data_IF_980654426772
#
_entry.id   IF_980654426772
#
_cell.length_a   1.000
_cell.length_b   1.000
_cell.length_c   1.000
_cell.angle_alpha   90.00
_cell.angle_beta   90.00
_cell.angle_gamma   90.00
#
_symmetry.space_group_name_H-M   'P 1'
#
loop_
_entity.id
_entity.type
_entity.pdbx_description
1 polymer ?
#
# COMPACT_ATOMS: atom_id res chain seq x y z
N UNK A 1 15.09 -4.84 -10.42
CA UNK A 1 14.11 -5.11 -9.95
C UNK A 1 12.90 -5.76 -10.38
N UNK A 2 12.80 -7.15 -9.56
CA UNK A 2 11.96 -8.23 -9.73
C UNK A 2 10.39 -7.56 -10.92
N UNK A 3 10.50 -7.91 -12.62
CA UNK A 3 8.91 -7.56 -13.01
C UNK A 3 8.19 -8.14 -11.88
N UNK A 4 8.20 -9.55 -11.37
CA UNK A 4 7.42 -10.10 -11.16
C UNK A 4 6.26 -9.24 -9.99
N UNK A 5 6.54 -8.26 -8.81
CA UNK A 5 5.95 -8.16 -7.92
C UNK A 5 5.23 -6.61 -9.03
N UNK A 6 5.41 -5.97 -10.13
CA UNK A 6 4.76 -5.02 -10.64
C UNK A 6 3.62 -5.91 -11.07
N UNK A 7 4.18 -6.71 -11.78
CA UNK A 7 2.90 -7.99 -12.41
C UNK A 7 1.80 -8.81 -11.76
N UNK A 8 1.80 -8.75 -10.35
CA UNK A 8 0.90 -8.76 -9.69
C UNK A 8 0.14 -7.39 -9.61
N UNK A 9 0.53 -6.42 -9.30
CA UNK A 9 -0.33 -5.44 -9.12
C UNK A 9 -1.52 -5.04 -10.39
N UNK A 10 -0.62 -5.18 -11.85
CA UNK A 10 -1.15 -4.96 -12.93
C UNK A 10 -1.93 -5.98 -12.87
N UNK A 11 -2.24 -7.14 -12.64
CA UNK A 11 -2.94 -8.33 -12.93
C UNK A 11 -3.94 -8.84 -11.80
N UNK A 12 -3.72 -7.94 -10.80
CA UNK A 12 -4.70 -7.70 -9.55
C UNK A 12 -6.16 -7.78 -10.07
N UNK A 13 -6.96 -8.84 -9.44
CA UNK A 13 -8.45 -9.32 -9.75
C UNK A 13 -9.37 -8.41 -9.62
N UNK A 14 -10.22 -7.93 -10.67
CA UNK A 14 -11.34 -7.15 -9.81
C UNK A 14 -12.39 -7.60 -8.40
N UNK A 15 -12.33 -6.46 -7.64
CA UNK A 15 -13.25 -7.18 -6.38
C UNK A 15 -14.31 -7.61 -6.75
N UNK A 16 -14.69 -8.29 -6.17
CA UNK A 16 -16.06 -9.46 -6.22
C UNK A 16 -16.77 -8.80 -4.76
N UNK A 17 -16.23 -8.40 -3.55
CA UNK A 17 -16.90 -8.36 -2.78
C UNK A 17 -15.81 -7.66 -1.81
N UNK A 18 -16.43 -6.71 -0.57
CA UNK A 18 -15.89 -5.56 0.14
C UNK A 18 -14.54 -6.43 0.50
N UNK A 19 -14.72 -7.46 1.45
CA UNK A 19 -13.29 -7.84 1.85
C UNK A 19 -11.75 -7.95 0.92
N UNK A 20 -12.23 -8.45 -0.44
CA UNK A 20 -11.81 -8.12 -1.32
C UNK A 20 -10.96 -6.57 -1.58
N UNK A 21 -12.11 -5.77 -1.72
CA UNK A 21 -11.91 -4.39 -2.24
C UNK A 21 -11.24 -3.95 -0.72
N UNK A 22 -11.12 -3.90 0.50
CA UNK A 22 -10.58 -3.42 1.74
C UNK A 22 -9.18 -3.93 1.85
N UNK A 23 -8.93 -5.06 0.56
CA UNK A 23 -7.55 -6.14 1.13
C UNK A 23 -6.68 -4.86 -0.01
N UNK A 24 -7.41 -4.57 -1.37
CA UNK A 24 -7.02 -3.55 -1.91
C UNK A 24 -7.02 -2.53 -1.77
N UNK A 25 -7.87 -1.99 -0.92
CA UNK A 25 -7.65 -0.19 -0.32
C UNK A 25 -6.67 -0.49 0.63
N UNK A 26 -6.10 -1.11 1.33
CA UNK A 26 -5.23 -1.39 2.31
C UNK A 26 -3.72 -1.41 1.88
N UNK A 27 -3.81 -2.43 0.42
CA UNK A 27 -2.58 -2.18 -0.26
C UNK A 27 -2.57 -0.82 -0.64
N UNK A 28 -2.96 -0.34 -1.38
CA UNK A 28 -3.05 1.35 -1.80
C UNK A 28 -3.14 2.57 -1.46
N UNK A 29 -3.54 2.06 -0.16
CA UNK A 29 -2.99 3.43 1.19
C UNK A 29 -1.23 3.49 1.13
N UNK A 30 -1.05 2.07 1.34
CA UNK A 30 0.64 1.96 1.62
C UNK A 30 1.17 2.57 0.35
N UNK A 31 0.78 3.07 -0.71
CA UNK A 31 1.61 3.76 -1.91
C UNK A 31 0.72 4.93 -2.21
N UNK A 32 0.37 5.41 -1.65
CA UNK A 32 -0.78 6.66 -1.74
C UNK A 32 -0.08 7.88 -1.93
N UNK A 33 1.16 8.08 -1.58
CA UNK A 33 2.03 8.99 -1.29
C UNK A 33 3.07 9.01 -2.70
N UNK A 34 2.86 7.95 -3.55
CA UNK A 34 3.79 7.80 -4.76
C UNK A 34 2.74 7.69 -5.89
N UNK A 35 1.50 8.26 -5.85
CA UNK A 35 0.65 8.16 -6.78
C UNK A 35 0.66 9.28 -6.91
N UNK A 36 0.28 9.99 -8.26
CA UNK A 36 -0.58 11.82 -8.47
C UNK A 36 -1.37 11.35 -8.39
N UNK A 37 -2.57 12.15 -7.89
CA UNK A 37 -3.86 12.61 -8.10
C UNK A 37 -4.36 11.25 -7.22
N UNK A 38 -3.98 10.45 -6.48
CA UNK A 38 -4.12 8.97 -5.62
C UNK A 38 -5.75 9.34 -5.18
N UNK A 39 -6.28 10.73 -4.57
CA UNK A 39 -7.29 10.80 -3.87
C UNK A 39 -8.70 11.01 -4.15
N UNK A 40 -8.39 10.84 -5.96
CA UNK A 40 -9.28 11.35 -6.85
C UNK A 40 -9.54 9.65 -7.71
N UNK A 41 -8.52 9.09 -7.50
CA UNK A 41 -8.58 7.62 -8.01
C UNK A 41 -9.43 6.85 -6.99
N UNK A 42 -8.93 6.99 -5.99
CA UNK A 42 -9.37 5.85 -4.54
C UNK A 42 -10.80 6.66 -4.24
N UNK A 43 -11.29 7.61 -4.49
CA UNK A 43 -12.71 7.91 -3.94
C UNK A 43 -13.76 7.07 -4.83
N UNK A 44 -13.68 6.66 -6.05
CA UNK A 44 -14.35 5.88 -6.50
C UNK A 44 -14.64 4.08 -5.91
N UNK A 45 -13.54 3.76 -5.34
CA UNK A 45 -13.24 2.90 -4.71
C UNK A 45 -13.91 2.64 -3.35
N UNK A 46 -13.43 3.54 -2.34
CA UNK A 46 -13.61 3.85 -1.11
C UNK A 46 -15.23 3.89 -0.51
N UNK A 47 -15.97 4.61 -2.23
CA UNK A 47 -17.43 4.97 -1.93
C UNK A 47 -18.29 3.90 -1.96
N UNK A 48 -17.53 2.28 -2.66
CA UNK A 48 -18.08 1.03 -2.48
C UNK A 48 -18.37 0.48 -0.98
N UNK A 49 -17.61 0.97 0.00
CA UNK A 49 -17.04 0.65 1.52
C UNK A 49 -18.84 0.42 1.87
N UNK A 50 -19.55 1.96 1.25
CA UNK A 50 -20.79 2.08 1.76
C UNK A 50 -21.55 0.77 1.88
N UNK A 51 -22.39 0.62 3.29
CA UNK A 51 -23.35 -0.44 3.74
C UNK A 51 -24.21 -0.77 2.98
N UNK A 52 -25.03 0.50 2.21
CA UNK A 52 -26.11 0.77 1.39
C UNK A 52 -26.00 1.49 0.36
N UNK A 53 -25.86 0.73 -1.32
CA UNK A 53 -26.37 -0.35 -1.63
C UNK A 53 -26.02 -1.25 -1.57
N UNK A 54 -26.19 -2.33 -1.99
CA UNK A 54 -25.46 -3.97 -1.61
C UNK A 54 -24.15 -3.58 -2.62
N UNK A 55 -22.65 -4.11 -2.52
CA UNK A 55 -21.95 -4.29 -3.00
C UNK A 55 -21.86 -4.67 -4.58
N UNK A 56 -21.72 -3.54 -5.46
CA UNK A 56 -21.49 -3.42 -6.67
C UNK A 56 -20.76 -2.68 -7.52
N UNK A 57 -19.46 -3.54 -8.34
CA UNK A 57 -18.29 -2.54 -8.33
C UNK A 57 -18.64 -2.28 -9.78
N UNK A 58 -19.11 -0.52 -9.25
CA UNK A 58 -19.90 0.02 -10.58
C UNK A 58 -18.37 0.59 -11.70
N UNK A 59 -19.58 1.45 -12.54
CA UNK A 59 -18.55 2.05 -13.36
C UNK A 59 -17.98 3.04 -13.52
N UNK A 60 -17.80 3.60 -12.52
CA UNK A 60 -16.97 4.49 -11.78
C UNK A 60 -16.03 3.83 -11.50
N UNK A 61 -15.79 3.06 -10.63
CA UNK A 61 -14.88 1.69 -9.95
C UNK A 61 -14.02 1.16 -11.24
N UNK A 62 -14.89 0.72 -12.03
CA UNK A 62 -14.13 0.32 -13.04
C UNK A 62 -13.40 1.26 -14.22
N UNK A 63 -13.63 2.45 -14.24
CA UNK A 63 -12.94 3.17 -14.94
C UNK A 63 -11.81 3.68 -14.02
N UNK A 64 -11.73 3.79 -12.83
CA UNK A 64 -10.71 4.17 -11.86
C UNK A 64 -10.00 3.30 -11.63
N UNK A 65 -10.69 1.82 -11.18
CA UNK A 65 -9.57 0.76 -11.15
C UNK A 65 -8.36 0.74 -11.63
N UNK A 66 -8.51 0.77 -12.91
CA UNK A 66 -7.09 0.31 -14.67
C UNK A 66 -6.16 1.39 -13.94
N UNK A 67 -6.59 2.22 -13.64
CA UNK A 67 -6.12 3.70 -13.44
C UNK A 67 -5.07 3.75 -12.39
N UNK A 68 -5.49 3.55 -11.75
CA UNK A 68 -5.20 3.52 -10.00
C UNK A 68 -3.91 2.03 -10.16
N UNK A 69 -4.21 0.88 -10.79
CA UNK A 69 -3.08 0.06 -10.84
C UNK A 69 -1.88 0.44 -11.97
N UNK A 70 -1.95 0.91 -13.03
CA UNK A 70 -0.90 1.93 -14.08
C UNK A 70 0.07 2.87 -13.45
N UNK A 71 -1.11 3.23 -12.01
CA UNK A 71 -0.14 4.55 -11.44
C UNK A 71 0.40 4.01 -10.51
N UNK A 72 0.45 2.76 -9.76
CA UNK A 72 1.49 1.98 -9.29
C UNK A 72 2.40 1.30 -9.92
N UNK A 73 2.64 0.97 -11.25
CA UNK A 73 3.84 0.92 -12.57
C UNK A 73 4.24 2.36 -12.61
N UNK A 74 4.08 3.11 -12.90
CA UNK A 74 4.15 4.70 -13.60
C UNK A 74 4.68 5.55 -12.20
N UNK A 75 4.20 5.00 -11.06
CA UNK A 75 5.07 5.94 -9.82
C UNK A 75 6.06 5.96 -9.86
N UNK A 76 7.35 6.88 -9.62
CA UNK A 76 8.58 7.31 -9.32
C UNK A 76 9.10 5.94 -9.41
N UNK A 77 10.32 5.42 -9.80
CA UNK A 77 11.32 4.85 -9.91
C UNK A 77 11.55 4.52 -8.06
N UNK A 78 11.37 4.15 -7.27
CA UNK A 78 12.18 4.53 -5.61
C UNK A 78 13.42 4.81 -5.88
N UNK A 79 13.92 6.18 -5.39
CA UNK A 79 15.24 6.63 -5.84
C UNK A 79 16.63 6.18 -5.03
N UNK A 80 17.52 6.36 -5.14
CA UNK A 80 18.85 5.83 -4.78
C UNK A 80 19.08 6.55 -3.72
N UNK A 81 19.23 5.52 -2.40
CA UNK A 81 19.41 6.12 -1.15
C UNK A 81 20.66 7.13 -1.38
N UNK A 82 20.08 8.37 -0.74
CA UNK A 82 21.83 9.30 -0.79
C UNK A 82 22.01 9.56 0.98
N UNK A 83 23.13 8.87 1.16
CA UNK A 83 23.61 8.94 2.24
C UNK A 83 23.20 10.40 2.96
N UNK A 84 23.82 11.52 2.29
CA UNK A 84 23.28 12.95 2.90
C UNK A 84 22.31 13.26 3.06
N UNK A 85 21.10 12.80 2.93
CA UNK A 85 19.31 12.87 3.18
C UNK A 85 19.30 12.24 4.33
N UNK A 86 18.25 13.43 5.36
CA UNK A 86 17.70 12.85 6.60
C UNK A 86 16.46 11.19 6.19
N UNK A 87 17.10 10.47 6.73
CA UNK A 87 16.21 9.26 6.82
C UNK A 87 15.44 8.83 7.97
N UNK A 88 13.76 8.67 7.01
CA UNK A 88 12.63 8.09 8.34
C UNK A 88 12.40 6.69 7.90
N UNK A 89 12.40 5.53 9.16
CA UNK A 89 11.89 4.56 9.06
C UNK A 89 10.11 4.56 9.89
N UNK A 90 8.88 3.82 8.67
CA UNK A 90 7.69 4.03 9.26
C UNK A 90 7.11 2.88 9.03
N UNK A 91 7.01 2.59 10.59
CA UNK A 91 6.43 0.95 10.83
C UNK A 91 4.83 0.25 10.78
N UNK A 92 4.15 -0.44 10.51
CA UNK A 92 2.96 -1.05 10.83
C UNK A 92 2.90 -2.20 11.13
N UNK A 93 2.19 -2.93 12.38
CA UNK A 93 2.02 -3.88 12.22
C UNK A 93 0.67 -4.43 12.47
N UNK A 94 0.10 -5.74 11.43
CA UNK A 94 -1.33 -6.51 11.67
C UNK A 94 -0.72 -7.62 12.63
N UNK A 95 -1.90 -8.22 12.39
CA UNK A 95 -2.11 -9.44 13.40
C UNK A 95 -1.56 -10.37 12.88
N UNK A 96 -0.68 -10.58 11.26
CA UNK A 96 -0.33 -11.21 10.55
C UNK A 96 1.08 -10.81 9.65
N UNK A 97 1.42 -9.51 9.69
CA UNK A 97 2.01 -9.17 8.77
C UNK A 97 2.92 -8.19 9.75
N UNK A 98 4.50 -7.74 9.38
CA UNK A 98 4.74 -6.03 9.67
C UNK A 98 5.21 -5.65 8.21
N UNK A 99 4.42 -4.42 7.89
CA UNK A 99 5.14 -3.40 7.11
C UNK A 99 5.69 -2.31 7.55
N UNK A 100 7.14 -2.41 6.67
CA UNK A 100 7.95 -0.84 6.79
C UNK A 100 8.09 -0.32 5.57
N UNK A 101 8.25 1.02 5.70
CA UNK A 101 8.90 2.28 4.68
C UNK A 101 10.15 2.77 4.80
N UNK A 102 11.19 2.64 3.79
CA UNK A 102 12.11 3.51 4.29
C UNK A 102 12.38 4.81 3.87
N UNK A 103 12.17 5.82 3.90
CA UNK A 103 12.18 7.27 3.25
C UNK A 103 13.09 8.21 3.76
N UNK A 104 13.65 9.18 2.62
CA UNK A 104 14.33 9.93 2.93
C UNK A 104 13.71 11.80 2.49
N UNK A 105 14.04 12.70 3.54
CA UNK A 105 13.52 14.14 2.99
C UNK A 105 14.71 15.15 2.76
N UNK A 106 14.28 15.38 1.45
CA UNK A 106 14.97 16.76 0.52
C UNK A 106 13.68 18.21 1.08
N UNK A 107 14.56 19.08 0.07
CA UNK A 107 13.80 20.41 0.16
C UNK A 107 12.34 20.25 -0.88
N UNK A 108 11.77 19.26 -1.75
CA UNK A 108 10.83 18.72 -2.17
C UNK A 108 9.80 17.76 -1.57
N UNK A 109 10.87 17.68 -0.09
CA UNK A 109 9.70 17.06 0.47
C UNK A 109 10.12 15.23 1.37
N UNK A 110 9.08 14.34 1.25
CA UNK A 110 9.79 12.67 1.88
C UNK A 110 9.31 12.19 0.78
N UNK A 111 10.30 11.24 0.47
CA UNK A 111 10.72 10.16 -0.58
C UNK A 111 10.98 9.29 -0.45
N UNK A 112 10.06 7.85 -0.38
CA UNK A 112 10.96 6.97 0.02
C UNK A 112 11.17 6.15 -1.10
N UNK A 113 12.52 5.23 -0.38
CA UNK A 113 13.73 4.52 -0.92
C UNK A 113 13.08 3.17 -1.40
N UNK A 114 12.43 2.76 0.12
CA UNK A 114 12.64 1.12 0.14
C UNK A 114 11.49 0.66 0.96
N UNK A 115 11.14 -0.63 0.41
CA UNK A 115 9.89 -1.23 1.50
C UNK A 115 10.15 -2.28 1.88
N UNK A 116 10.12 -2.79 3.19
CA UNK A 116 10.22 -4.01 3.50
C UNK A 116 8.49 -4.41 4.11
N UNK A 117 8.15 -5.63 4.09
CA UNK A 117 7.16 -6.54 4.20
C UNK A 117 7.46 -8.12 4.69
N UNK A 118 7.04 -8.53 6.18
CA UNK A 118 7.48 -9.76 6.43
C UNK A 118 6.28 -10.29 7.15
N UNK A 119 5.97 -11.64 7.08
CA UNK A 119 5.12 -12.29 7.15
C UNK A 119 5.13 -13.20 8.80
N UNK A 120 4.75 -12.77 10.20
CA UNK A 120 4.61 -13.32 11.35
C UNK A 120 5.55 -14.60 11.31
N UNK A 121 5.78 -14.92 11.69
CA UNK A 121 6.11 -16.62 12.71
C UNK A 121 5.55 -16.67 13.27
N UNK A 122 5.01 -18.22 13.32
CA UNK A 122 4.22 -19.06 14.22
C UNK A 122 4.27 -18.32 15.67
N UNK A 123 5.31 -18.12 16.35
CA UNK A 123 5.76 -17.75 17.97
C UNK A 123 5.35 -16.05 17.69
N UNK A 124 5.67 -15.33 16.76
CA UNK A 124 5.14 -13.71 16.92
C UNK A 124 3.59 -13.56 16.70
N UNK A 125 2.84 -14.32 15.81
CA UNK A 125 1.48 -14.14 15.97
C UNK A 125 0.84 -14.09 17.58
N UNK A 126 1.73 -14.94 18.24
CA UNK A 126 1.10 -14.48 19.65
C UNK A 126 1.26 -13.47 21.03
N UNK A 127 1.88 -12.73 19.52
CA UNK A 127 2.24 -11.23 20.70
C UNK A 127 1.27 -10.80 20.27
N UNK A 128 1.36 -9.80 21.58
CA UNK A 128 0.35 -8.59 21.96
C UNK A 128 0.70 -7.37 20.79
N UNK A 129 -0.30 -6.34 20.55
CA UNK A 129 -0.50 -5.51 19.39
C UNK A 129 0.79 -4.73 19.40
N UNK A 130 0.98 -4.72 20.68
CA UNK A 130 2.19 -3.31 21.20
C UNK A 130 3.43 -3.94 20.62
N UNK A 131 4.15 -5.34 21.08
CA UNK A 131 4.76 -6.01 20.64
C UNK A 131 5.01 -6.74 19.18
N UNK A 132 4.24 -6.52 18.54
CA UNK A 132 4.03 -6.62 17.40
C UNK A 132 4.97 -5.19 16.41
N UNK A 133 3.90 -4.24 17.14
CA UNK A 133 4.48 -3.12 16.56
C UNK A 133 5.70 -2.61 17.07
N UNK A 134 6.29 -3.15 18.15
CA UNK A 134 7.98 -3.23 18.57
C UNK A 134 9.02 -3.86 17.39
N UNK A 135 8.15 -5.10 17.49
CA UNK A 135 9.33 -6.15 16.49
C UNK A 135 9.10 -5.59 15.09
N UNK A 136 8.54 -4.44 14.29
CA UNK A 136 8.42 -3.39 13.11
C UNK A 136 9.59 -2.57 13.09
N UNK A 137 10.13 -2.87 14.16
CA UNK A 137 11.32 -2.02 14.37
C UNK A 137 12.41 -2.23 14.51
N UNK A 138 12.44 -3.92 14.84
CA UNK A 138 14.08 -4.80 15.15
C UNK A 138 14.10 -5.68 13.69
#
# INVERSE_FOLDING_TARGET
MDSSKFHQILNWPQPKNIKALESFLGFADFYCHFIKNYSKEITALTSLLQKDPPFIFNEEALSHFPILKEAFTTSPILPHFNPSLPTIVETDASDHYLGSILSQVDEAGKHPIAFDSCKLLPAELNYEIHDKELLGIV
#
